data_IF_927007341264
#
_entry.id   IF_927007341264
#
_cell.length_a   1.000
_cell.length_b   1.000
_cell.length_c   1.000
_cell.angle_alpha   90.00
_cell.angle_beta   90.00
_cell.angle_gamma   90.00
#
_symmetry.space_group_name_H-M   'P 1'
#
loop_
_entity.id
_entity.type
_entity.pdbx_description
1 polymer ?
#
# COMPACT_ATOMS: atom_id res chain seq x y z
N UNK A 1 -13.51 10.75 11.05
CA UNK A 1 -13.03 11.35 9.21
C UNK A 1 -12.60 9.76 8.94
N UNK A 2 -13.52 9.98 7.43
CA UNK A 2 -13.49 8.21 7.09
C UNK A 2 -12.47 8.33 5.94
N UNK A 3 -11.03 7.84 6.14
CA UNK A 3 -9.85 7.50 5.39
C UNK A 3 -9.90 6.23 4.53
N UNK A 4 -9.98 6.30 3.48
CA UNK A 4 -9.91 5.28 2.31
C UNK A 4 -8.43 4.77 2.15
N UNK A 5 -7.55 3.85 1.57
CA UNK A 5 -6.75 2.87 1.49
C UNK A 5 -6.70 1.63 0.48
N UNK A 6 -5.58 2.11 -0.44
CA UNK A 6 -5.38 0.55 -1.51
C UNK A 6 -4.29 0.51 -1.58
N UNK A 7 -3.94 -1.02 -0.84
CA UNK A 7 -2.75 -1.46 -0.62
C UNK A 7 -2.32 -2.14 -1.53
N UNK A 8 -0.93 -1.78 -2.02
CA UNK A 8 -0.51 -2.63 -3.38
C UNK A 8 1.02 -2.96 -2.81
N UNK A 9 1.86 -4.03 -3.76
CA UNK A 9 2.66 -4.89 -3.62
C UNK A 9 3.80 -4.23 -4.53
N UNK A 10 5.00 -3.94 -4.27
CA UNK A 10 6.61 -4.08 -5.33
C UNK A 10 7.21 -5.54 -5.41
N UNK A 11 6.62 -6.55 -4.50
CA UNK A 11 6.84 -7.57 -4.53
C UNK A 11 5.95 -8.94 -5.30
N UNK A 12 6.14 -9.02 -6.78
CA UNK A 12 5.21 -10.39 -7.46
C UNK A 12 6.21 -11.49 -7.29
N UNK A 13 6.92 -11.78 -6.62
CA UNK A 13 7.76 -13.19 -6.35
C UNK A 13 7.65 -13.38 -4.61
N UNK A 14 6.60 -13.05 -4.29
CA UNK A 14 6.63 -13.32 -2.52
C UNK A 14 5.68 -14.14 -2.44
N UNK A 15 6.62 -15.80 -2.29
CA UNK A 15 5.34 -16.97 -1.98
C UNK A 15 4.25 -16.93 -0.86
N UNK A 16 4.46 -16.17 -0.16
CA UNK A 16 4.14 -16.12 0.85
C UNK A 16 2.94 -15.42 0.43
N UNK A 17 2.95 -14.02 -0.05
CA UNK A 17 1.98 -13.85 -0.62
C UNK A 17 0.69 -14.10 -1.74
N UNK A 18 1.84 -15.26 -2.67
CA UNK A 18 0.84 -15.96 -3.56
C UNK A 18 -0.37 -16.73 -2.25
N UNK A 19 0.66 -17.76 -1.44
CA UNK A 19 -0.27 -18.06 -0.30
C UNK A 19 -1.33 -17.83 0.20
N UNK A 20 -1.24 -16.86 0.77
CA UNK A 20 -2.05 -15.89 1.32
C UNK A 20 -3.40 -14.97 0.50
N UNK A 21 -3.27 -14.53 -0.88
CA UNK A 21 -4.06 -13.55 -1.16
C UNK A 21 -4.71 -14.15 -3.14
N UNK A 22 -3.81 -15.28 -3.18
CA UNK A 22 -3.99 -15.71 -4.75
C UNK A 22 -4.25 -16.93 -4.17
N UNK A 23 -5.36 -17.60 -3.49
CA UNK A 23 -6.03 -18.54 -3.41
C UNK A 23 -4.88 -19.88 -3.29
N UNK A 24 -4.02 -19.79 -2.13
CA UNK A 24 -2.95 -21.29 -2.66
C UNK A 24 -2.39 -21.00 -3.63
N UNK A 25 -1.98 -20.09 -4.13
CA UNK A 25 -1.27 -19.67 -5.64
C UNK A 25 -2.16 -20.19 -7.14
N UNK A 26 -3.31 -20.18 -6.88
CA UNK A 26 -4.07 -20.12 -8.10
C UNK A 26 -4.41 -18.98 -8.49
N UNK A 27 -4.21 -17.81 -7.97
CA UNK A 27 -4.75 -16.51 -8.44
C UNK A 27 -4.06 -15.43 -9.26
N UNK A 28 -4.27 -14.26 -9.48
CA UNK A 28 -3.51 -13.90 -10.33
C UNK A 28 -2.89 -12.43 -9.63
N UNK A 29 -1.85 -11.65 -10.21
CA UNK A 29 -1.69 -10.53 -9.96
C UNK A 29 -1.68 -9.62 -10.93
N UNK A 30 -2.19 -8.41 -10.36
CA UNK A 30 -2.50 -7.21 -11.61
C UNK A 30 -1.46 -6.19 -11.59
N UNK A 31 -0.85 -5.91 -12.13
CA UNK A 31 0.23 -4.87 -12.00
C UNK A 31 -0.80 -3.51 -12.17
N UNK A 32 -0.20 -2.58 -12.12
CA UNK A 32 -0.54 -1.38 -11.96
C UNK A 32 0.68 0.11 -12.18
N UNK A 33 0.63 0.76 -13.41
CA UNK A 33 1.53 1.74 -13.76
C UNK A 33 0.73 2.94 -13.57
N UNK A 34 1.37 3.80 -12.62
CA UNK A 34 0.42 4.86 -12.79
C UNK A 34 1.85 6.62 -13.30
N UNK A 35 1.06 6.68 -14.36
CA UNK A 35 2.04 7.97 -14.75
C UNK A 35 1.33 9.04 -14.61
N UNK A 36 2.08 10.38 -14.11
CA UNK A 36 1.84 11.50 -13.69
C UNK A 36 1.47 11.67 -12.40
N UNK A 37 1.35 12.59 -11.72
CA UNK A 37 0.96 12.85 -10.70
C UNK A 37 0.02 12.46 -10.06
N UNK A 38 -0.47 12.32 -8.79
CA UNK A 38 -1.82 11.93 -7.81
C UNK A 38 -2.86 13.61 -7.54
N UNK A 39 -3.70 13.40 -7.66
CA UNK A 39 -4.78 14.37 -7.59
C UNK A 39 -4.49 15.06 -6.26
N UNK A 40 -4.22 16.39 -5.74
CA UNK A 40 -4.18 17.05 -4.14
C UNK A 40 -5.27 16.07 -3.33
N UNK A 41 -4.85 16.32 -2.37
CA UNK A 41 -4.85 15.27 -1.53
C UNK A 41 -4.99 13.94 -1.46
N UNK A 42 -4.51 13.25 -2.34
CA UNK A 42 -4.10 11.66 -2.54
C UNK A 42 -2.47 11.14 -2.02
N UNK A 43 -2.50 10.63 -0.93
CA UNK A 43 -0.52 10.42 -0.58
C UNK A 43 -0.27 8.84 -1.34
N UNK A 44 0.94 9.08 -1.50
CA UNK A 44 1.31 7.88 -1.66
C UNK A 44 3.03 7.39 -0.71
N UNK A 45 2.76 6.20 -0.20
CA UNK A 45 3.85 6.08 0.87
C UNK A 45 4.01 4.62 0.82
N UNK A 46 5.41 4.21 1.09
CA UNK A 46 5.92 2.79 1.40
C UNK A 46 5.82 2.81 2.99
N UNK A 47 4.88 1.55 3.16
CA UNK A 47 4.61 0.99 4.63
C UNK A 47 6.07 0.92 5.34
N UNK A 48 6.26 1.65 6.81
CA UNK A 48 7.28 1.06 7.57
C UNK A 48 6.92 -0.23 8.14
N UNK A 49 8.14 -1.11 8.33
CA UNK A 49 8.33 -2.35 9.26
C UNK A 49 8.63 -2.28 9.82
N UNK A 50 7.81 -2.13 11.46
CA UNK A 50 8.35 -2.41 12.63
C UNK A 50 8.20 -3.69 13.82
N UNK A 51 9.18 -3.98 14.39
CA UNK A 51 8.74 -4.65 15.78
C UNK A 51 7.71 -4.12 16.51
N UNK A 52 7.02 -5.48 16.81
CA UNK A 52 5.75 -4.85 17.83
C UNK A 52 6.21 -3.91 19.34
N UNK A 53 7.31 -4.60 19.50
CA UNK A 53 7.95 -4.06 20.88
C UNK A 53 8.33 -1.77 20.76
N UNK A 54 8.45 -1.97 19.18
CA UNK A 54 8.51 -0.54 19.39
C UNK A 54 7.65 0.37 18.49
N UNK A 55 6.41 -0.29 17.99
CA UNK A 55 5.26 0.44 17.52
C UNK A 55 4.43 1.18 18.71
N UNK A 56 4.44 0.72 19.86
CA UNK A 56 4.07 1.04 21.25
C UNK A 56 4.61 2.16 21.92
N UNK A 57 5.48 2.61 21.45
CA UNK A 57 6.58 3.62 22.48
C UNK A 57 6.09 4.85 21.56
N UNK A 58 5.98 5.23 20.33
CA UNK A 58 6.01 6.65 19.80
C UNK A 58 4.51 6.99 19.34
N UNK A 59 3.76 7.01 20.61
CA UNK A 59 2.63 7.50 20.45
C UNK A 59 2.31 9.19 20.07
N UNK A 60 3.16 9.70 20.23
CA UNK A 60 2.69 10.78 20.64
C UNK A 60 3.32 12.34 19.09
N UNK A 61 3.65 11.89 18.17
CA UNK A 61 4.27 13.13 17.10
C UNK A 61 3.15 12.64 16.04
N UNK A 62 2.44 11.42 15.23
CA UNK A 62 1.99 11.68 14.28
C UNK A 62 1.02 10.04 13.92
N UNK A 63 -0.36 9.89 15.22
CA UNK A 63 -1.23 8.78 15.52
C UNK A 63 -1.29 8.32 13.54
N UNK A 64 -1.73 9.21 12.90
CA UNK A 64 -2.00 8.73 11.64
C UNK A 64 -0.93 7.83 11.12
N UNK A 65 0.29 8.63 11.05
CA UNK A 65 0.97 7.48 10.31
C UNK A 65 1.62 6.34 11.05
N UNK A 66 1.17 6.34 12.58
CA UNK A 66 1.92 5.16 12.99
C UNK A 66 0.80 4.15 12.72
N UNK A 67 -0.22 4.52 12.69
CA UNK A 67 -1.75 3.39 12.41
C UNK A 67 -1.53 3.08 10.87
N UNK A 68 -1.50 3.66 9.59
CA UNK A 68 -1.65 4.16 8.41
C UNK A 68 -0.54 3.42 7.76
N UNK A 69 0.48 3.82 8.01
CA UNK A 69 1.95 3.67 7.54
C UNK A 69 2.93 2.72 8.24
N UNK A 70 2.12 2.12 9.01
CA UNK A 70 3.08 1.25 10.03
C UNK A 70 2.40 -0.28 9.65
N UNK A 71 3.16 -1.22 9.62
CA UNK A 71 2.95 -2.74 9.98
C UNK A 71 4.17 -3.75 10.78
N UNK A 72 3.71 -4.77 11.00
CA UNK A 72 4.48 -5.84 11.88
C UNK A 72 5.65 -6.32 10.83
N UNK A 73 6.89 -5.96 11.14
CA UNK A 73 8.15 -6.65 10.17
C UNK A 73 8.17 -8.07 9.83
N UNK A 74 7.15 -8.82 10.14
CA UNK A 74 6.49 -10.39 9.69
C UNK A 74 6.02 -10.11 8.49
N UNK A 75 5.56 -8.82 7.77
CA UNK A 75 5.03 -8.84 7.09
C UNK A 75 5.66 -8.06 6.22
N UNK A 76 6.92 -8.02 6.28
CA UNK A 76 7.67 -6.98 5.73
C UNK A 76 8.15 -7.79 4.04
N UNK A 77 7.49 -9.15 3.87
CA UNK A 77 7.81 -9.33 2.64
C UNK A 77 6.47 -8.96 1.77
N UNK A 78 5.54 -8.49 2.15
CA UNK A 78 4.94 -7.59 1.12
C UNK A 78 5.51 -6.34 0.58
N UNK A 79 6.73 -5.74 0.85
CA UNK A 79 6.60 -4.64 0.57
C UNK A 79 5.92 -3.63 -0.39
N UNK A 80 4.95 -3.71 1.19
CA UNK A 80 3.51 -2.69 0.98
C UNK A 80 3.85 -1.28 0.35
N UNK A 81 2.94 -0.56 -0.41
CA UNK A 81 2.86 0.55 -0.82
C UNK A 81 1.34 1.10 -0.40
N UNK A 82 0.93 2.10 0.21
CA UNK A 82 -0.49 2.08 0.51
C UNK A 82 -0.14 3.85 -0.45
N UNK A 83 -1.85 3.48 -1.21
CA UNK A 83 -2.50 4.98 -1.70
C UNK A 83 -3.32 5.26 -0.87
N UNK A 84 -3.17 6.40 -0.19
CA UNK A 84 -4.55 7.04 0.95
C UNK A 84 -5.21 8.35 0.63
N UNK A 85 -6.22 8.29 1.15
CA UNK A 85 -7.04 9.50 1.15
C UNK A 85 -8.03 10.27 1.60
N UNK A 86 -8.11 11.23 2.65
CA UNK A 86 -9.91 11.51 3.09
C UNK A 86 -10.81 12.21 2.32
N UNK A 87 -10.88 12.55 0.85
CA UNK A 87 -11.03 13.45 -0.23
C UNK A 87 -12.32 12.29 -0.68
N UNK A 88 -13.33 12.29 -0.57
CA UNK A 88 -14.85 11.37 -0.77
C UNK A 88 -15.17 11.42 -2.64
N UNK A 89 -14.36 12.05 -3.28
CA UNK A 89 -14.36 13.07 -4.48
C UNK A 89 -14.03 11.45 -5.23
N UNK A 90 -14.66 10.48 -6.31
CA UNK A 90 -14.07 9.71 -7.22
C UNK A 90 -12.94 10.14 -8.02
N UNK A 91 -11.56 9.86 -8.06
CA UNK A 91 -10.81 10.10 -9.16
C UNK A 91 -10.89 9.02 -9.97
N UNK A 92 -11.24 9.80 -11.40
CA UNK A 92 -11.18 9.23 -12.24
C UNK A 92 -10.17 9.16 -13.22
N UNK A 93 -9.78 8.05 -13.90
CA UNK A 93 -8.40 7.65 -14.62
C UNK A 93 -8.29 7.49 -16.18
N UNK A 94 -7.85 7.79 -17.11
CA UNK A 94 -7.72 7.89 -18.37
C UNK A 94 -6.69 6.90 -18.73
N UNK A 95 -7.03 6.00 -19.36
CA UNK A 95 -6.14 4.72 -20.08
C UNK A 95 -4.75 5.40 -20.40
N UNK A 96 -3.77 5.00 -20.28
CA UNK A 96 -2.23 5.46 -20.84
C UNK A 96 -1.49 3.85 -21.07
N UNK A 97 -1.44 4.08 -22.55
CA UNK A 97 -0.33 3.39 -22.87
C UNK A 97 0.79 2.63 -22.28
N UNK A 98 0.70 1.48 -21.61
CA UNK A 98 1.50 0.93 -20.61
C UNK A 98 2.76 1.22 -21.60
N UNK A 99 4.06 1.62 -20.61
CA UNK A 99 5.46 1.87 -21.30
C UNK A 99 6.23 0.39 -21.91
N UNK A 100 5.94 0.30 -23.33
CA UNK A 100 6.41 -0.81 -24.00
C UNK A 100 8.14 -0.99 -23.16
N UNK A 101 8.21 -1.95 -22.84
CA UNK A 101 9.76 -2.42 -22.14
C UNK A 101 10.37 -2.16 -23.18
#
# INVERSE_FOLDING_TARGET
TNYRICSLSNNNNSMLMWSHYAQEHQGIMVEYWFGGEFPCGVGVEKVNYVDESKRNLEKDLYVFNQYLLTKNKDWSYEDEVRIFTNVKEKINFESFEYPNT
#
